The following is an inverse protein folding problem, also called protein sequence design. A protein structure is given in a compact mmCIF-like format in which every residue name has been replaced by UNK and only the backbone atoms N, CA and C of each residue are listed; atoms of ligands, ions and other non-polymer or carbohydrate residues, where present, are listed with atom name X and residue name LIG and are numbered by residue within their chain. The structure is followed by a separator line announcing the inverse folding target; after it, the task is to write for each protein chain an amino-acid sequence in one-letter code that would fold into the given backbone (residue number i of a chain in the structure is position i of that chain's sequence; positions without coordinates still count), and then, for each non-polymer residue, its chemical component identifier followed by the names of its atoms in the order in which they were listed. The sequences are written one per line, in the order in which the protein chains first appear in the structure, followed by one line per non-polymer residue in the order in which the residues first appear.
data_IF_318571551093
#
_entry.id   IF_318571551093
#
_cell.length_a   1.000
_cell.length_b   1.000
_cell.length_c   1.000
_cell.angle_alpha   90.00
_cell.angle_beta   90.00
_cell.angle_gamma   90.00
#
_symmetry.space_group_name_H-M   'P 1'
#
loop_
_entity.id
_entity.type
_entity.pdbx_description
1 polymer ?
#
# COMPACT_ATOMS: atom_id res chain seq x y z
N UNK A 1 -13.59 -24.77 11.12
CA UNK A 1 -13.44 -24.28 10.41
C UNK A 1 -13.98 -23.45 8.91
N UNK A 2 -14.94 -24.05 8.02
CA UNK A 2 -15.33 -23.04 7.16
C UNK A 2 -16.31 -22.17 7.12
N UNK A 3 -17.10 -22.30 8.62
CA UNK A 3 -17.77 -20.95 8.74
C UNK A 3 -17.15 -19.86 9.27
N UNK A 4 -16.62 -20.46 10.25
CA UNK A 4 -15.70 -19.67 10.87
C UNK A 4 -14.89 -18.52 10.32
N UNK A 5 -14.46 -19.20 9.09
CA UNK A 5 -13.02 -18.50 8.47
C UNK A 5 -13.76 -17.42 7.52
N UNK A 6 -15.11 -18.06 6.77
CA UNK A 6 -16.14 -17.01 6.45
C UNK A 6 -16.86 -16.08 6.71
N UNK A 7 -16.68 -16.02 8.77
CA UNK A 7 -17.54 -15.35 9.53
C UNK A 7 -16.37 -13.79 9.38
N UNK A 8 -15.16 -14.74 9.54
CA UNK A 8 -14.01 -13.73 10.02
C UNK A 8 -13.13 -12.79 8.62
N UNK A 9 -13.86 -13.27 7.27
CA UNK A 9 -13.69 -12.45 5.99
C UNK A 9 -14.77 -11.82 6.11
N UNK A 10 -16.08 -12.31 6.49
CA UNK A 10 -17.30 -11.24 6.46
C UNK A 10 -17.10 -9.84 7.14
N UNK A 11 -16.15 -10.21 8.57
CA UNK A 11 -16.07 -9.21 9.44
C UNK A 11 -14.87 -7.95 8.63
N UNK A 12 -13.96 -8.63 8.20
CA UNK A 12 -12.79 -8.08 7.69
C UNK A 12 -13.69 -6.77 6.58
N UNK A 13 -14.66 -7.46 5.68
CA UNK A 13 -15.16 -6.54 4.92
C UNK A 13 -16.13 -5.59 5.06
N UNK A 14 -17.12 -6.01 5.97
CA UNK A 14 -17.54 -5.13 6.90
C UNK A 14 -17.13 -3.72 7.96
N UNK A 15 -16.09 -4.61 8.41
CA UNK A 15 -15.22 -3.17 8.58
C UNK A 15 -14.31 -2.28 8.12
N UNK A 16 -14.03 -2.86 6.63
CA UNK A 16 -13.53 -2.26 5.79
C UNK A 16 -14.34 -1.57 5.45
N UNK A 17 -15.39 -1.62 4.62
CA UNK A 17 -16.84 -0.47 4.35
C UNK A 17 -17.08 0.16 5.29
N UNK A 18 -17.44 0.02 6.24
CA UNK A 18 -17.54 1.01 7.56
C UNK A 18 -16.09 2.10 7.46
N UNK A 19 -15.48 1.45 7.76
CA UNK A 19 -14.16 2.83 7.44
C UNK A 19 -14.06 3.36 5.86
N UNK A 20 -14.07 2.78 5.10
CA UNK A 20 -14.52 3.75 4.06
C UNK A 20 -15.42 4.59 3.64
N UNK A 21 -16.62 4.29 4.48
CA UNK A 21 -17.72 5.47 4.28
C UNK A 21 -17.49 6.38 5.33
N UNK A 22 -16.82 5.78 6.54
CA UNK A 22 -17.04 6.91 8.04
C UNK A 22 -15.80 7.40 8.30
N UNK A 23 -14.59 6.84 8.29
CA UNK A 23 -13.19 6.92 8.20
C UNK A 23 -12.74 7.81 8.03
N UNK A 24 -12.33 9.15 8.56
CA UNK A 24 -11.66 10.01 8.42
C UNK A 24 -10.56 9.80 7.25
N UNK A 25 -10.18 10.60 6.34
CA UNK A 25 -9.55 10.95 5.19
C UNK A 25 -8.11 10.97 5.48
N UNK A 26 -7.64 11.41 6.86
CA UNK A 26 -6.44 11.87 6.94
C UNK A 26 -5.52 10.89 7.22
N UNK A 27 -4.55 10.44 6.60
CA UNK A 27 -3.70 9.56 6.79
C UNK A 27 -2.62 9.29 8.31
N UNK A 28 -2.78 8.21 8.38
CA UNK A 28 -2.49 7.90 10.12
C UNK A 28 -0.88 8.58 10.06
N UNK A 29 -1.48 8.73 11.40
CA UNK A 29 -0.26 9.36 11.67
C UNK A 29 1.32 8.66 12.32
N UNK A 30 0.55 7.38 12.79
CA UNK A 30 1.18 6.00 12.93
C UNK A 30 2.15 5.23 11.85
N UNK A 31 1.83 5.07 10.85
CA UNK A 31 1.56 4.26 9.56
C UNK A 31 1.67 4.74 8.56
N UNK A 32 2.79 4.52 7.79
CA UNK A 32 2.84 5.42 6.17
C UNK A 32 4.24 5.64 5.97
N UNK A 33 4.03 5.81 4.66
CA UNK A 33 4.68 6.35 3.81
C UNK A 33 5.45 7.46 4.46
N UNK A 34 7.12 7.43 4.67
CA UNK A 34 7.79 8.90 5.57
C UNK A 34 8.98 9.15 5.01
N UNK A 35 8.70 10.41 4.67
CA UNK A 35 10.19 11.03 3.91
C UNK A 35 9.89 12.92 4.34
N UNK A 36 10.93 13.50 4.17
CA UNK A 36 10.77 14.75 4.44
C UNK A 36 10.35 15.37 3.66
N UNK A 37 10.17 15.43 2.29
CA UNK A 37 9.39 15.50 0.88
C UNK A 37 8.11 15.20 1.32
N UNK A 38 7.66 14.12 1.36
CA UNK A 38 6.27 13.96 1.77
C UNK A 38 5.98 14.32 3.26
N UNK A 39 6.14 14.64 4.06
CA UNK A 39 6.01 15.56 5.41
C UNK A 39 5.90 17.45 4.99
N UNK A 40 6.49 17.81 3.76
CA UNK A 40 6.70 19.31 3.59
C UNK A 40 4.75 19.50 3.66
N UNK A 41 3.75 19.41 3.16
CA UNK A 41 2.99 19.75 3.17
C UNK A 41 2.20 19.16 3.49
N UNK A 42 0.28 19.16 3.91
CA UNK A 42 -0.48 18.71 4.24
C UNK A 42 -1.40 17.49 2.44
N UNK A 43 -1.15 18.32 1.37
CA UNK A 43 -1.04 17.37 0.41
C UNK A 43 -0.82 16.85 0.05
N UNK A 44 0.99 16.94 0.19
CA UNK A 44 2.24 16.05 -0.34
C UNK A 44 1.92 14.98 0.13
N UNK A 45 1.50 14.88 1.82
CA UNK A 45 1.32 13.73 3.01
C UNK A 45 0.21 13.07 2.53
N UNK A 46 -0.88 13.49 2.04
CA UNK A 46 -2.51 12.98 1.18
C UNK A 46 -1.84 12.06 0.13
N UNK A 47 -1.43 12.66 -1.30
CA UNK A 47 -0.73 12.25 -2.10
C UNK A 47 0.27 11.16 -2.05
N UNK A 48 1.17 11.09 -1.27
CA UNK A 48 2.25 10.32 -0.73
C UNK A 48 2.07 9.17 -0.34
N UNK A 49 0.92 9.03 0.46
CA UNK A 49 0.27 7.68 1.16
C UNK A 49 -0.51 6.99 0.36
N UNK A 50 -1.51 7.71 -0.87
CA UNK A 50 -2.13 7.34 -1.93
C UNK A 50 -1.60 6.34 -2.83
N UNK A 51 -0.70 7.14 -3.17
CA UNK A 51 0.16 6.14 -4.32
C UNK A 51 1.29 5.12 -3.77
N UNK A 52 1.75 5.53 -2.52
CA UNK A 52 2.05 4.51 -1.90
C UNK A 52 1.49 3.35 -1.64
N UNK A 53 0.55 3.44 -0.83
CA UNK A 53 -0.37 2.12 -1.07
C UNK A 53 -1.30 1.58 -2.23
N UNK A 54 -1.55 2.33 -3.24
CA UNK A 54 -2.25 1.82 -4.49
C UNK A 54 -1.46 1.25 -5.14
N UNK A 55 0.17 1.87 -5.31
CA UNK A 55 1.12 0.81 -6.03
C UNK A 55 1.72 -0.16 -5.50
N UNK A 56 1.57 0.07 -4.18
CA UNK A 56 2.13 -1.67 -3.22
C UNK A 56 0.79 -2.42 -3.30
N UNK A 57 -0.51 -2.15 -3.20
CA UNK A 57 -1.37 -3.02 -3.13
C UNK A 57 -1.27 -3.36 -4.99
N UNK A 58 -1.34 -3.18 -6.02
CA UNK A 58 -1.24 -3.56 -7.67
C UNK A 58 -0.11 -4.80 -7.64
N UNK A 59 1.28 -3.77 -6.63
CA UNK A 59 2.30 -5.07 -6.80
C UNK A 59 2.03 -6.20 -6.48
N UNK A 60 1.17 -6.07 -4.99
CA UNK A 60 1.31 -7.87 -4.34
C UNK A 60 0.16 -8.37 -4.94
N UNK A 61 -0.79 -7.75 -5.96
CA UNK A 61 -1.39 -8.32 -6.54
C UNK A 61 -1.35 -9.05 -7.70
N UNK A 62 -0.20 -8.75 -8.51
CA UNK A 62 0.83 -8.82 -9.37
C UNK A 62 1.52 -9.90 -8.83
N UNK A 63 2.18 -9.62 -8.00
CA UNK A 63 2.79 -10.93 -7.18
C UNK A 63 2.28 -11.86 -6.95
N UNK A 64 0.88 -12.22 -6.46
CA UNK A 64 0.24 -13.32 -5.82
C UNK A 64 -0.24 -14.08 -6.98
N UNK A 65 -0.59 -13.58 -8.20
CA UNK A 65 -1.10 -13.89 -9.62
C UNK A 65 0.49 -14.61 -10.00
N UNK A 66 1.54 -13.69 -9.97
CA UNK A 66 2.33 -14.98 -10.87
C UNK A 66 2.71 -16.48 -9.76
N UNK A 67 2.92 -16.25 -8.28
CA UNK A 67 2.72 -16.97 -7.07
C UNK A 67 2.22 -18.65 -8.37
N UNK A 68 0.59 -17.82 -8.57
CA UNK A 68 -0.29 -19.22 -8.99
C UNK A 68 0.41 -19.75 -9.82
N UNK A 69 0.92 -19.43 -10.25
CA UNK A 69 1.80 -19.99 -11.54
C UNK A 69 2.66 -20.35 -11.75
N UNK A 70 3.62 -19.88 -11.09
CA UNK A 70 5.35 -19.82 -10.96
C UNK A 70 5.47 -19.85 -9.35
N UNK A 71 6.05 -21.26 -9.22
CA UNK A 71 6.18 -21.36 -7.57
C UNK A 71 7.80 -20.52 -7.52
N UNK A 72 7.45 -19.41 -7.15
CA UNK A 72 8.99 -18.61 -6.58
C UNK A 72 9.66 -18.59 -4.64
N UNK A 73 10.76 -19.06 -5.07
CA UNK A 73 11.11 -19.33 -3.89
C UNK A 73 10.66 -18.21 -2.59
N UNK A 74 10.84 -18.32 -1.42
CA UNK A 74 10.87 -17.17 -0.42
C UNK A 74 11.98 -15.98 -0.71
N UNK A 75 13.09 -16.74 -1.31
CA UNK A 75 13.95 -15.63 -1.23
C UNK A 75 13.91 -14.67 -2.49
N UNK A 76 13.05 -15.20 -3.30
CA UNK A 76 13.01 -14.87 -4.64
C UNK A 76 11.95 -13.48 -4.28
N UNK A 77 10.88 -14.04 -3.61
CA UNK A 77 9.80 -12.85 -3.14
C UNK A 77 10.04 -12.15 -2.50
N UNK A 78 11.04 -12.17 -1.27
CA UNK A 78 11.53 -11.10 -0.35
C UNK A 78 12.23 -9.66 -1.31
N UNK A 79 13.61 -10.53 -2.29
CA UNK A 79 13.96 -9.70 -3.44
C UNK A 79 13.04 -8.71 -3.98
N UNK A 80 12.29 -9.61 -4.30
CA UNK A 80 11.08 -8.78 -5.32
C UNK A 80 10.43 -7.76 -4.81
N UNK A 81 10.38 -7.97 -3.21
CA UNK A 81 9.37 -7.11 -2.44
C UNK A 81 10.44 -5.48 -2.08
N UNK A 82 11.52 -5.87 -1.64
CA UNK A 82 12.77 -4.86 -1.79
C UNK A 82 12.86 -4.07 -3.18
N UNK A 83 12.89 -4.64 -4.03
CA UNK A 83 13.07 -3.84 -4.85
C UNK A 83 11.62 -3.26 -5.68
N UNK A 84 10.65 -3.16 -5.13
CA UNK A 84 9.15 -2.42 -5.97
C UNK A 84 9.36 -1.77 -4.98
N UNK A 85 9.66 -1.38 -3.31
CA UNK A 85 9.20 -0.77 -2.50
C UNK A 85 10.44 0.19 -2.65
N UNK A 86 11.75 0.00 -3.30
CA UNK A 86 12.27 1.25 -3.44
C UNK A 86 11.92 1.82 -4.66
N UNK A 87 11.58 1.25 -5.88
CA UNK A 87 11.22 1.91 -7.11
C UNK A 87 9.91 2.75 -6.95
N UNK A 88 8.84 2.32 -5.70
CA UNK A 88 7.69 2.75 -5.45
C UNK A 88 8.17 4.36 -4.74
N UNK A 89 9.11 3.97 -3.78
CA UNK A 89 9.54 5.24 -3.08
C UNK A 89 10.21 6.06 -3.80
N UNK A 90 11.29 6.09 -4.85
CA UNK A 90 12.08 6.75 -5.56
C UNK A 90 10.92 7.44 -6.70
N UNK A 91 9.77 7.01 -7.30
CA UNK A 91 8.84 7.41 -8.36
C UNK A 91 7.88 8.33 -7.24
N UNK A 92 7.40 7.97 -6.02
CA UNK A 92 6.90 8.97 -5.07
C UNK A 92 7.28 10.36 -4.76
N UNK A 93 9.00 9.95 -4.36
CA UNK A 93 9.89 11.17 -4.23
C UNK A 93 10.16 12.25 -5.55
N UNK A 94 10.53 11.52 -6.34
CA UNK A 94 10.31 12.12 -8.01
C UNK A 94 9.26 12.98 -8.50
N UNK A 95 8.32 12.50 -8.36
CA UNK A 95 6.62 13.27 -8.33
C UNK A 95 6.62 13.94 -7.07
N UNK A 96 6.63 14.10 -5.81
CA UNK A 96 6.64 15.05 -4.86
C UNK A 96 7.67 16.21 -4.93
N UNK A 97 8.51 16.15 -5.22
CA UNK A 97 9.65 17.38 -6.22
C UNK A 97 9.28 18.22 -7.13
N UNK A 98 8.18 17.38 -8.26
CA UNK A 98 7.11 18.45 -8.92
C UNK A 98 6.35 18.73 -8.87
N UNK A 99 5.78 18.59 -7.76
CA UNK A 99 4.40 19.59 -6.52
C UNK A 99 5.28 20.90 -6.35
N UNK A 100 6.40 20.73 -6.27
CA UNK A 100 7.11 22.56 -5.97
C UNK A 100 7.22 23.63 -6.52
N UNK A 101 7.20 23.34 -7.91
CA UNK A 101 6.73 23.48 -9.17
C UNK A 101 5.14 24.08 -9.94
#
# INVERSE_FOLDING_TARGET
MGIEFAGLILLIFIGAAIYYYFGSREPSRIVGYRTPQSRSTKEKWQASQKWFYSWGIACQVVLVVINLFVSLSITSNVVILLVYILLISWVIESRLRKMDH
#
